data_IF_978958304135
#
_entry.id   IF_978958304135
#
_cell.length_a   1.000
_cell.length_b   1.000
_cell.length_c   1.000
_cell.angle_alpha   90.00
_cell.angle_beta   90.00
_cell.angle_gamma   90.00
#
_symmetry.space_group_name_H-M   'P 1'
#
loop_
_entity.id
_entity.type
_entity.pdbx_description
1 polymer ?
#
# COMPACT_ATOMS: atom_id res chain seq x y z
N UNK A 1 -8.09 14.33 -24.85
CA UNK A 1 -7.70 13.07 -24.65
C UNK A 1 -8.27 12.17 -25.45
N UNK A 2 -7.42 11.01 -25.75
CA UNK A 2 -7.83 9.72 -26.64
C UNK A 2 -8.01 8.38 -25.36
N UNK A 3 -8.95 7.84 -25.00
CA UNK A 3 -8.76 6.83 -24.56
C UNK A 3 -8.08 5.52 -25.45
N UNK A 4 -7.97 4.60 -25.00
CA UNK A 4 -7.28 3.31 -25.48
C UNK A 4 -8.13 2.50 -25.58
N UNK A 5 -8.18 1.32 -26.82
CA UNK A 5 -8.70 0.78 -26.78
C UNK A 5 -9.79 -0.01 -25.84
N UNK A 6 -8.82 -0.53 -25.03
CA UNK A 6 -9.20 -1.59 -23.61
C UNK A 6 -9.73 -0.38 -23.12
N UNK A 7 -9.16 0.86 -22.96
CA UNK A 7 -10.01 1.72 -21.40
C UNK A 7 -11.71 1.80 -22.41
N UNK A 8 -12.00 2.33 -23.94
CA UNK A 8 -13.31 1.94 -24.49
C UNK A 8 -14.08 0.97 -24.09
N UNK A 9 -13.86 -0.49 -24.02
CA UNK A 9 -14.25 -1.20 -23.72
C UNK A 9 -14.53 -1.50 -22.13
N UNK A 10 -13.89 -1.59 -21.65
CA UNK A 10 -13.92 -0.81 -19.91
C UNK A 10 -14.90 -0.68 -19.68
N UNK A 11 -15.27 0.88 -20.40
CA UNK A 11 -16.07 1.97 -19.99
C UNK A 11 -17.32 1.31 -20.39
N UNK A 12 -17.49 0.18 -21.80
CA UNK A 12 -18.94 0.43 -22.24
C UNK A 12 -19.33 -0.50 -21.43
N UNK A 13 -18.57 -2.07 -20.64
CA UNK A 13 -18.60 -2.91 -20.10
C UNK A 13 -19.07 -2.34 -18.65
N UNK A 14 -18.40 -1.49 -18.52
CA UNK A 14 -18.61 -0.63 -17.01
C UNK A 14 -19.91 0.21 -16.50
N UNK A 15 -20.17 0.96 -17.66
CA UNK A 15 -21.64 1.22 -18.10
C UNK A 15 -22.66 0.76 -17.94
N UNK A 16 -22.60 -0.56 -18.97
CA UNK A 16 -23.78 -2.00 -18.71
C UNK A 16 -23.98 -2.49 -17.17
N UNK A 17 -22.81 -2.43 -16.45
CA UNK A 17 -23.08 -3.49 -15.18
C UNK A 17 -23.73 -2.07 -13.76
N UNK A 18 -22.77 -0.59 -14.20
CA UNK A 18 -24.08 0.52 -13.61
C UNK A 18 -25.51 0.62 -13.87
N UNK A 19 -25.88 0.57 -14.71
CA UNK A 19 -26.89 0.38 -15.38
C UNK A 19 -28.01 -0.33 -14.62
N UNK A 20 -27.55 -1.84 -14.40
CA UNK A 20 -27.67 -2.76 -14.34
C UNK A 20 -28.01 -2.72 -12.81
N UNK A 21 -26.93 -2.56 -11.61
CA UNK A 21 -26.36 -2.47 -10.52
C UNK A 21 -26.01 -1.73 -9.62
N UNK A 22 -26.46 -0.34 -10.38
CA UNK A 22 -25.78 1.38 -9.35
C UNK A 22 -24.46 0.73 -9.30
N UNK A 23 -23.61 0.38 -9.02
CA UNK A 23 -22.10 0.20 -9.09
C UNK A 23 -21.19 -1.09 -9.56
N UNK A 24 -20.50 -0.69 -10.07
CA UNK A 24 -19.05 -1.57 -10.46
C UNK A 24 -17.69 -1.50 -9.67
N UNK A 25 -17.41 -2.72 -9.58
CA UNK A 25 -15.72 -2.79 -9.44
C UNK A 25 -14.36 -2.96 -10.01
N UNK A 26 -14.23 -1.85 -10.54
CA UNK A 26 -12.94 -1.55 -11.65
C UNK A 26 -11.68 -2.31 -10.68
N UNK A 27 -11.42 -3.69 -10.86
CA UNK A 27 -10.06 -4.63 -10.42
C UNK A 27 -8.83 -4.12 -11.22
N UNK A 28 -8.40 -3.10 -11.45
CA UNK A 28 -7.60 -2.79 -12.45
C UNK A 28 -6.13 -2.74 -11.83
N UNK A 29 -4.96 -3.20 -12.20
CA UNK A 29 -3.48 -3.03 -11.80
C UNK A 29 -3.13 -1.24 -12.17
N UNK A 30 -2.16 -1.24 -11.36
CA UNK A 30 -1.62 -0.02 -11.27
C UNK A 30 -0.66 0.19 -12.36
N UNK A 31 -1.29 2.10 -12.89
CA UNK A 31 -0.83 2.19 -14.41
C UNK A 31 -1.50 1.69 -15.55
N UNK A 32 -2.71 0.98 -15.23
CA UNK A 32 -3.72 0.37 -16.42
C UNK A 32 -4.70 1.77 -16.58
N UNK A 33 -4.30 2.97 -16.11
CA UNK A 33 -5.03 4.14 -16.59
C UNK A 33 -6.74 3.90 -15.84
N UNK A 34 -6.80 3.53 -14.74
CA UNK A 34 -7.79 3.15 -13.70
C UNK A 34 -8.42 4.87 -13.67
N UNK A 35 -8.08 5.94 -13.38
CA UNK A 35 -8.58 6.99 -12.85
C UNK A 35 -9.10 7.70 -14.98
N UNK A 36 -8.56 7.51 -15.46
CA UNK A 36 -9.25 8.41 -17.10
C UNK A 36 -10.73 7.24 -17.08
N UNK A 37 -10.37 6.00 -16.92
CA UNK A 37 -11.36 4.92 -16.96
C UNK A 37 -12.34 5.05 -16.33
N UNK A 38 -12.63 5.48 -15.09
CA UNK A 38 -13.56 5.93 -14.21
C UNK A 38 -13.97 7.34 -14.64
N UNK A 39 -13.43 8.38 -14.82
CA UNK A 39 -13.84 9.42 -15.48
C UNK A 39 -14.42 9.58 -16.96
N UNK A 40 -13.79 8.37 -17.26
CA UNK A 40 -14.67 8.06 -18.54
C UNK A 40 -16.04 7.58 -19.09
N UNK A 41 -16.23 6.54 -17.67
CA UNK A 41 -17.55 5.61 -17.58
C UNK A 41 -18.65 7.23 -17.07
N UNK A 42 -17.86 8.04 -16.04
CA UNK A 42 -18.68 8.93 -15.58
C UNK A 42 -19.59 10.31 -17.15
N UNK A 43 -18.69 10.65 -18.36
CA UNK A 43 -19.04 11.37 -19.21
C UNK A 43 -19.53 10.20 -19.65
N UNK A 44 -19.55 8.83 -19.84
CA UNK A 44 -20.77 8.19 -21.13
C UNK A 44 -21.92 7.91 -20.52
N UNK A 45 -22.09 8.35 -19.28
CA UNK A 45 -23.69 8.15 -18.41
C UNK A 45 -23.89 9.18 -18.26
N UNK A 46 -23.55 10.38 -18.96
CA UNK A 46 -23.87 11.71 -19.03
C UNK A 46 -24.48 12.23 -17.21
N UNK A 47 -23.62 11.79 -16.70
CA UNK A 47 -23.28 12.60 -15.25
C UNK A 47 -23.19 14.07 -15.23
N UNK A 48 -24.31 14.84 -14.11
CA UNK A 48 -23.91 16.83 -13.36
C UNK A 48 -22.87 16.43 -12.90
N UNK A 49 -22.79 15.74 -11.77
CA UNK A 49 -21.85 16.08 -10.64
C UNK A 49 -21.07 14.86 -10.32
N UNK A 50 -20.01 14.87 -10.23
CA UNK A 50 -19.06 13.26 -9.61
C UNK A 50 -18.17 13.99 -8.60
N UNK A 51 -18.75 12.86 -7.41
CA UNK A 51 -17.63 13.05 -6.02
C UNK A 51 -16.44 12.19 -6.02
N UNK A 52 -15.15 12.36 -6.60
CA UNK A 52 -13.92 11.70 -6.35
C UNK A 52 -13.47 11.84 -5.30
N UNK A 53 -13.44 10.30 -4.76
CA UNK A 53 -13.02 9.89 -3.13
C UNK A 53 -11.78 9.48 -3.29
N UNK A 54 -10.28 9.92 -2.99
CA UNK A 54 -9.07 9.56 -3.14
C UNK A 54 -7.97 9.40 -1.79
N UNK A 55 -6.94 9.40 -1.78
CA UNK A 55 -5.64 9.85 -0.76
C UNK A 55 -5.33 11.69 -1.20
N UNK A 56 -5.01 11.99 -0.15
CA UNK A 56 -4.69 13.62 -0.08
C UNK A 56 -3.34 13.24 -1.50
N UNK A 57 -2.75 12.43 -1.38
CA UNK A 57 -1.88 12.65 -2.59
C UNK A 57 -2.02 12.81 -4.02
N UNK A 58 -3.21 12.08 -3.97
CA UNK A 58 -3.40 11.94 -5.74
C UNK A 58 -4.46 12.94 -5.97
N UNK A 59 -4.94 13.78 -5.29
CA UNK A 59 -5.78 14.66 -6.02
C UNK A 59 -5.60 15.82 -6.93
N UNK A 60 -4.76 16.21 -7.16
CA UNK A 60 -3.30 16.70 -7.68
C UNK A 60 -3.49 16.51 -9.37
N UNK A 61 -2.89 15.25 -9.32
CA UNK A 61 -3.71 14.32 -10.14
C UNK A 61 -4.47 13.67 -10.95
N UNK A 62 -5.46 13.42 -10.43
CA UNK A 62 -6.86 13.07 -10.89
C UNK A 62 -7.59 14.76 -11.21
N UNK A 63 -7.21 15.72 -10.85
CA UNK A 63 -7.26 17.48 -11.32
C UNK A 63 -6.98 17.52 -12.63
N UNK A 64 -5.67 16.68 -12.76
CA UNK A 64 -5.17 17.15 -13.77
C UNK A 64 -5.48 16.73 -15.27
N UNK A 65 -5.62 14.99 -14.62
CA UNK A 65 -6.47 14.03 -15.50
C UNK A 65 -7.98 14.59 -16.27
N UNK A 66 -8.48 15.02 -15.30
CA UNK A 66 -9.91 15.50 -15.48
C UNK A 66 -9.48 16.77 -16.59
N UNK A 67 -8.91 17.73 -16.40
CA UNK A 67 -8.84 19.15 -17.31
C UNK A 67 -8.30 18.36 -18.34
N UNK A 68 -7.62 17.53 -18.45
CA UNK A 68 -7.03 16.87 -19.94
C UNK A 68 -8.22 16.39 -20.45
N UNK A 69 -9.29 15.72 -20.00
CA UNK A 69 -10.42 15.01 -20.41
C UNK A 69 -11.21 16.33 -20.96
N UNK A 70 -11.52 17.56 -20.24
CA UNK A 70 -12.58 17.93 -20.39
C UNK A 70 -14.03 17.31 -20.86
N UNK A 71 -14.27 16.58 -19.19
CA UNK A 71 -15.79 16.08 -19.83
C UNK A 71 -16.85 17.27 -19.80
N UNK A 72 -17.54 16.99 -19.84
CA UNK A 72 -19.27 17.89 -19.91
C UNK A 72 -20.03 17.77 -18.41
N UNK A 73 -18.97 17.50 -17.31
CA UNK A 73 -19.23 17.36 -15.89
C UNK A 73 -18.91 17.99 -14.77
N UNK A 74 -19.31 18.08 -13.53
CA UNK A 74 -18.70 18.88 -12.41
C UNK A 74 -18.32 17.87 -11.76
N UNK A 75 -16.51 18.42 -11.36
CA UNK A 75 -15.69 17.20 -10.31
C UNK A 75 -15.51 17.68 -8.86
N UNK A 76 -15.85 17.32 -7.89
CA UNK A 76 -15.38 17.49 -6.70
C UNK A 76 -14.66 16.50 -6.00
N UNK A 77 -13.13 16.31 -5.84
CA UNK A 77 -12.19 15.70 -5.36
C UNK A 77 -11.91 15.78 -3.90
N UNK A 78 -11.71 14.44 -3.12
CA UNK A 78 -11.70 14.75 -1.61
C UNK A 78 -10.79 13.62 -1.61
N UNK A 79 -10.24 14.03 -0.31
CA UNK A 79 -9.78 12.76 0.34
C UNK A 79 -10.20 12.08 1.63
N UNK A 80 -10.61 10.60 1.86
CA UNK A 80 -11.31 10.05 2.34
C UNK A 80 -11.57 10.66 4.18
N UNK A 81 -10.15 11.48 4.51
CA UNK A 81 -10.31 11.97 5.76
C UNK A 81 -10.87 13.48 5.67
N UNK A 82 -11.13 13.95 4.88
CA UNK A 82 -12.13 15.02 4.89
C UNK A 82 -13.53 15.13 4.22
N UNK A 83 -13.89 14.00 3.65
CA UNK A 83 -15.28 13.48 3.35
C UNK A 83 -16.62 14.30 4.12
N UNK A 84 -16.18 14.49 5.75
CA UNK A 84 -16.96 14.99 6.10
C UNK A 84 -17.43 16.33 6.12
N UNK A 85 -16.77 16.75 4.94
CA UNK A 85 -16.65 18.78 4.93
C UNK A 85 -17.53 18.30 3.67
N UNK A 86 -17.64 17.46 3.14
CA UNK A 86 -18.39 17.68 1.34
C UNK A 86 -19.78 17.88 1.82
N UNK A 87 -20.39 19.14 0.93
CA UNK A 87 -21.18 19.29 0.71
C UNK A 87 -22.10 19.49 -0.83
N UNK A 88 -23.11 19.47 -1.27
CA UNK A 88 -23.82 19.12 -2.05
C UNK A 88 -24.63 18.05 -3.24
N UNK A 89 -25.05 17.88 -4.11
CA UNK A 89 -25.72 16.22 -4.50
C UNK A 89 -24.47 16.09 -5.33
N UNK A 90 -24.67 14.31 -5.48
CA UNK A 90 -23.80 13.90 -6.41
C UNK A 90 -24.43 12.63 -7.33
N UNK A 91 -25.01 12.71 -8.01
CA UNK A 91 -25.33 11.56 -9.28
C UNK A 91 -24.33 10.70 -9.24
N UNK A 92 -23.24 10.81 -9.69
CA UNK A 92 -22.13 9.74 -9.59
C UNK A 92 -20.84 10.05 -8.59
N UNK A 93 -20.39 8.91 -7.91
CA UNK A 93 -19.08 8.46 -6.63
C UNK A 93 -17.87 7.52 -7.35
N UNK A 94 -16.72 8.34 -6.88
CA UNK A 94 -16.08 7.01 -7.20
C UNK A 94 -14.67 7.08 -6.30
N UNK A 95 -14.78 5.91 -5.79
CA UNK A 95 -14.21 5.68 -4.56
C UNK A 95 -12.80 4.90 -5.03
N UNK A 96 -11.73 5.36 -4.93
CA UNK A 96 -10.46 5.24 -5.20
C UNK A 96 -9.78 5.00 -4.11
N UNK A 97 -8.91 3.56 -4.71
CA UNK A 97 -8.63 2.75 -2.98
C UNK A 97 -9.09 1.89 -2.31
N UNK A 98 -10.45 1.49 -3.14
CA UNK A 98 -11.48 0.87 -2.03
C UNK A 98 -11.53 -0.18 -1.46
N UNK A 99 -10.07 -1.11 -1.44
CA UNK A 99 -9.60 -1.55 -0.41
C UNK A 99 -9.57 -0.94 1.03
N UNK A 100 -9.15 0.10 1.04
CA UNK A 100 -9.09 1.08 2.17
C UNK A 100 -10.26 0.84 3.03
N UNK A 101 -11.42 0.35 2.59
CA UNK A 101 -12.96 -0.05 3.42
C UNK A 101 -13.19 -1.28 3.72
N UNK A 102 -12.42 -1.85 3.64
CA UNK A 102 -12.24 -3.34 3.91
C UNK A 102 -12.06 -3.86 5.16
N UNK A 103 -12.28 -3.05 6.15
CA UNK A 103 -12.14 -3.16 7.61
C UNK A 103 -13.08 -4.24 8.12
N UNK A 104 -12.70 -5.52 8.52
CA UNK A 104 -13.62 -6.21 9.35
C UNK A 104 -13.64 -6.63 10.91
N UNK A 105 -14.21 -6.88 12.14
CA UNK A 105 -15.38 -7.19 11.75
C UNK A 105 -16.47 -6.26 11.34
N UNK A 106 -15.98 -5.10 11.53
CA UNK A 106 -16.83 -3.88 12.05
C UNK A 106 -16.30 -2.64 11.06
N UNK A 107 -17.09 -2.02 10.27
CA UNK A 107 -16.64 -0.86 9.34
C UNK A 107 -16.24 0.16 9.94
N UNK A 108 -15.34 0.70 9.36
CA UNK A 108 -14.22 2.31 9.69
C UNK A 108 -15.54 2.80 9.85
N UNK A 109 -14.83 4.50 10.42
CA UNK A 109 -15.88 5.38 10.59
C UNK A 109 -16.30 5.95 9.05
N UNK A 110 -14.69 5.98 8.18
CA UNK A 110 -15.03 6.30 6.83
C UNK A 110 -16.12 5.21 5.86
N UNK A 111 -15.90 3.94 5.88
CA UNK A 111 -16.95 3.13 5.59
C UNK A 111 -18.00 2.95 6.04
N UNK A 112 -18.87 3.99 7.07
CA UNK A 112 -19.87 4.76 7.77
C UNK A 112 -20.51 5.70 6.91
N UNK A 113 -19.63 6.96 7.10
CA UNK A 113 -19.71 7.91 6.49
C UNK A 113 -20.00 7.63 4.49
N UNK A 114 -19.05 6.90 4.16
CA UNK A 114 -19.74 6.48 2.44
C UNK A 114 -20.70 6.48 2.48
N UNK A 115 -21.43 5.01 3.48
CA UNK A 115 -22.82 4.26 3.15
C UNK A 115 -23.76 5.54 3.45
N UNK A 116 -23.68 6.11 4.46
CA UNK A 116 -24.69 7.18 4.79
C UNK A 116 -24.94 8.24 3.57
N UNK A 117 -23.88 8.60 2.49
CA UNK A 117 -23.64 9.71 1.02
C UNK A 117 -24.33 8.50 -0.06
N UNK A 118 -24.11 7.60 -0.27
CA UNK A 118 -24.47 6.68 -1.38
C UNK A 118 -26.10 6.77 -0.73
N UNK A 119 -26.42 6.17 0.34
CA UNK A 119 -27.92 5.62 1.25
C UNK A 119 -29.15 7.21 1.01
N UNK A 120 -28.56 8.47 1.24
CA UNK A 120 -29.08 9.59 1.02
C UNK A 120 -28.89 10.23 -0.39
N UNK A 121 -27.97 9.88 -1.51
CA UNK A 121 -27.97 10.45 -2.79
C UNK A 121 -28.19 9.53 -4.06
N UNK A 122 -28.30 8.39 -3.34
CA UNK A 122 -28.12 7.00 -4.49
C UNK A 122 -27.31 7.32 -5.70
N UNK A 123 -26.20 7.57 -5.97
CA UNK A 123 -25.48 7.96 -7.53
C UNK A 123 -24.99 6.32 -7.40
N UNK A 124 -24.71 6.62 -8.68
CA UNK A 124 -24.05 5.40 -9.16
C UNK A 124 -22.68 5.34 -8.89
N UNK A 125 -22.25 4.37 -8.55
CA UNK A 125 -20.48 4.29 -7.64
C UNK A 125 -19.89 3.32 -8.47
N UNK A 126 -18.79 3.64 -8.80
CA UNK A 126 -17.20 3.37 -9.29
C UNK A 126 -16.77 3.26 -7.99
N UNK A 127 -15.83 1.32 -7.40
CA UNK A 127 -15.30 1.18 -7.01
C UNK A 127 -13.69 1.15 -7.45
N UNK A 128 -12.44 1.71 -7.08
CA UNK A 128 -11.66 1.07 -7.74
C UNK A 128 -10.24 0.55 -6.75
N UNK A 129 -9.93 -0.40 -7.29
CA UNK A 129 -8.43 -0.88 -6.31
C UNK A 129 -7.45 -1.73 -7.27
N UNK A 130 -6.37 -1.76 -7.38
CA UNK A 130 -5.07 -2.56 -8.05
C UNK A 130 -4.95 -3.60 -7.23
N UNK A 131 -5.58 -4.05 -6.35
CA UNK A 131 -5.44 -4.76 -4.43
C UNK A 131 -6.66 -5.30 -3.98
N UNK A 132 -7.79 -5.43 -4.78
CA UNK A 132 -8.82 -5.41 -3.88
C UNK A 132 -9.03 -6.07 -2.46
N UNK A 133 -8.56 -7.07 -2.82
CA UNK A 133 -8.13 -8.11 -1.25
C UNK A 133 -7.05 -8.21 -0.68
N UNK A 134 -5.67 -7.15 -0.59
CA UNK A 134 -4.64 -7.68 -0.07
C UNK A 134 -4.54 -8.16 1.17
N UNK A 135 -5.00 -8.64 1.74
CA UNK A 135 -5.09 -9.60 2.95
C UNK A 135 -6.03 -10.50 2.42
N UNK A 136 -7.02 -10.56 3.01
CA UNK A 136 -8.45 -11.80 2.51
C UNK A 136 -9.60 -10.99 1.82
N UNK A 137 -10.15 -12.29 1.58
CA UNK A 137 -11.14 -11.99 0.67
C UNK A 137 -12.21 -11.57 1.30
N UNK A 138 -12.67 -11.81 2.70
CA UNK A 138 -13.69 -11.18 4.13
C UNK A 138 -13.11 -9.59 3.53
N UNK A 139 -12.07 -9.03 2.73
CA UNK A 139 -12.16 -7.54 3.00
C UNK A 139 -13.24 -7.03 1.96
N UNK A 140 -14.19 -7.59 1.08
CA UNK A 140 -14.66 -7.40 -0.03
C UNK A 140 -16.17 -6.79 0.52
N UNK A 141 -16.32 -7.63 1.55
CA UNK A 141 -17.79 -7.27 2.43
C UNK A 141 -18.64 -5.63 2.45
N UNK A 142 -17.14 -5.49 3.28
CA UNK A 142 -17.35 -3.99 4.30
C UNK A 142 -16.78 -2.98 2.37
N UNK A 143 -16.42 -3.44 1.22
CA UNK A 143 -16.13 -2.28 0.38
C UNK A 143 -17.26 -1.76 -0.04
N UNK A 144 -17.84 -3.34 -0.67
CA UNK A 144 -19.96 -3.04 -1.12
C UNK A 144 -20.52 -2.66 -0.52
N UNK A 145 -20.45 -2.78 1.15
CA UNK A 145 -21.28 -2.71 2.04
C UNK A 145 -22.04 -1.00 1.97
N UNK A 146 -21.63 -0.40 1.22
CA UNK A 146 -22.66 1.18 1.21
C UNK A 146 -23.31 0.58 -0.24
N UNK A 147 -23.10 0.04 -1.00
CA UNK A 147 -23.96 -0.35 -2.39
C UNK A 147 -25.08 -0.99 -1.75
N UNK A 148 -26.33 -0.58 -2.87
CA UNK A 148 -27.82 -0.79 -2.50
C UNK A 148 -27.77 -2.77 -2.89
N UNK A 149 -27.37 -2.71 -4.31
CA UNK A 149 -27.68 -3.86 -5.01
C UNK A 149 -26.44 -4.78 -5.25
N UNK A 150 -25.79 -4.49 -4.21
CA UNK A 150 -24.49 -5.70 -3.67
C UNK A 150 -25.04 -6.87 -3.43
N UNK A 151 -24.29 -7.79 -4.09
CA UNK A 151 -24.62 -9.75 -3.87
C UNK A 151 -24.81 -10.18 -2.21
N UNK A 152 -24.03 -9.12 -1.15
CA UNK A 152 -23.97 -9.56 -0.04
C UNK A 152 -25.41 -8.68 0.70
N UNK A 153 -25.98 -8.41 0.35
CA UNK A 153 -27.12 -7.61 0.87
C UNK A 153 -28.07 -8.18 1.81
N UNK A 154 -28.36 -9.63 1.29
CA UNK A 154 -29.24 -10.64 2.73
C UNK A 154 -28.41 -10.55 4.23
N UNK A 155 -27.17 -10.43 3.97
CA UNK A 155 -26.31 -10.13 5.55
C UNK A 155 -26.17 -8.87 5.60
N UNK A 156 -27.17 -8.73 7.05
CA UNK A 156 -27.13 -7.30 7.67
C UNK A 156 -25.96 -7.21 8.16
N UNK A 157 -25.19 -8.10 8.68
CA UNK A 157 -23.88 -8.04 9.17
C UNK A 157 -22.62 -8.62 9.03
N UNK A 158 -21.66 -8.10 9.27
CA UNK A 158 -20.32 -8.94 8.81
C UNK A 158 -20.54 -10.41 9.41
N UNK A 159 -20.82 -10.40 10.39
CA UNK A 159 -21.19 -11.95 11.22
C UNK A 159 -21.72 -12.96 10.58
N UNK A 160 -22.78 -12.55 10.35
CA UNK A 160 -23.59 -13.46 9.30
C UNK A 160 -23.36 -13.35 8.07
N UNK A 161 -22.33 -12.87 7.22
CA UNK A 161 -21.72 -12.84 6.15
C UNK A 161 -20.31 -14.58 6.68
N UNK A 162 -19.66 -14.00 7.26
CA UNK A 162 -18.82 -14.36 7.90
C UNK A 162 -19.20 -16.05 8.51
N UNK A 163 -20.34 -16.48 9.17
CA UNK A 163 -20.36 -17.59 8.84
C UNK A 163 -20.68 -18.45 7.84
N UNK A 164 -20.94 -17.82 6.66
CA UNK A 164 -21.17 -18.93 5.52
C UNK A 164 -19.74 -18.83 4.49
N UNK A 165 -18.85 -17.20 4.43
CA UNK A 165 -17.90 -17.13 3.85
C UNK A 165 -16.43 -17.06 4.51
N UNK A 166 -16.75 -17.65 5.68
CA UNK A 166 -15.31 -16.87 6.43
C UNK A 166 -14.98 -18.40 7.21
N UNK A 167 -14.03 -19.20 7.42
CA UNK A 167 -13.19 -20.23 8.04
C UNK A 167 -12.88 -19.01 9.38
N UNK A 168 -13.88 -19.10 10.05
CA UNK A 168 -13.63 -18.00 11.36
C UNK A 168 -12.53 -19.28 12.33
N UNK A 169 -11.38 -18.59 12.94
CA UNK A 169 -10.61 -19.28 13.71
C UNK A 169 -10.53 -18.93 15.22
N UNK A 170 -10.52 -19.39 16.32
CA UNK A 170 -10.36 -18.67 17.40
C UNK A 170 -9.43 -18.28 18.33
N UNK A 171 -8.61 -17.21 18.30
CA UNK A 171 -7.13 -17.05 18.82
C UNK A 171 -7.21 -16.19 20.11
N UNK A 172 -6.36 -17.00 21.08
CA UNK A 172 -6.05 -16.83 22.39
C UNK A 172 -5.54 -15.06 22.09
N UNK A 173 -6.20 -13.84 22.75
CA UNK A 173 -5.41 -12.48 22.89
C UNK A 173 -5.62 -11.94 24.51
N UNK A 174 -4.57 -12.25 25.16
CA UNK A 174 -4.39 -11.87 26.26
C UNK A 174 -5.54 -11.99 27.06
N UNK A 175 -5.54 -13.97 27.35
CA UNK A 175 -6.16 -14.59 27.63
C UNK A 175 -7.77 -14.69 27.48
N UNK A 176 -8.17 -14.31 26.40
CA UNK A 176 -9.15 -14.09 26.21
C UNK A 176 -9.82 -14.59 24.27
N UNK A 177 -10.55 -15.28 24.32
CA UNK A 177 -10.58 -15.91 22.82
C UNK A 177 -11.11 -14.44 22.06
N UNK A 178 -10.41 -14.51 20.88
CA UNK A 178 -11.25 -13.46 20.05
C UNK A 178 -11.28 -14.10 18.67
N UNK A 179 -12.48 -13.76 17.83
CA UNK A 179 -12.24 -14.86 16.60
C UNK A 179 -11.49 -13.81 15.26
N UNK A 180 -10.70 -14.59 14.73
CA UNK A 180 -10.26 -14.11 13.48
C UNK A 180 -10.73 -14.31 12.14
N UNK A 181 -10.63 -13.22 11.49
CA UNK A 181 -12.02 -13.51 10.15
C UNK A 181 -10.87 -13.45 8.79
N UNK A 182 -9.34 -13.21 8.73
CA UNK A 182 -8.66 -13.42 7.47
C UNK A 182 -8.53 -14.68 7.01
N UNK A 183 -9.19 -15.36 6.82
CA UNK A 183 -9.43 -16.74 5.89
C UNK A 183 -10.91 -16.55 5.08
N UNK A 184 -11.67 -15.41 4.21
CA UNK A 184 -12.58 -15.57 3.55
C UNK A 184 -12.24 -16.60 2.54
N UNK A 185 -13.51 -17.30 2.24
CA UNK A 185 -13.21 -18.50 1.31
C UNK A 185 -13.48 -17.56 -0.38
N UNK A 186 -12.72 -18.52 -1.30
CA UNK A 186 -12.64 -18.08 -2.93
C UNK A 186 -14.38 -17.59 -3.72
N UNK A 187 -15.25 -18.30 -2.89
CA UNK A 187 -16.26 -17.90 -3.38
C UNK A 187 -17.05 -16.51 -2.86
N UNK A 188 -16.27 -15.68 -2.68
CA UNK A 188 -16.69 -14.14 -2.43
C UNK A 188 -15.99 -13.54 -3.21
N UNK A 189 -15.43 -14.09 -4.30
CA UNK A 189 -14.53 -13.51 -5.62
C UNK A 189 -15.64 -13.76 -6.47
N UNK A 190 -16.35 -15.04 -6.95
CA UNK A 190 -16.95 -15.61 -7.55
C UNK A 190 -18.58 -14.92 -7.37
N UNK A 191 -19.01 -14.52 -6.26
CA UNK A 191 -20.32 -13.56 -5.76
C UNK A 191 -20.56 -12.33 -7.04
N UNK A 192 -18.67 -11.96 -6.54
CA UNK A 192 -17.98 -10.39 -7.13
C UNK A 192 -18.04 -10.16 -8.78
N UNK A 193 -18.12 -11.29 -9.73
CA UNK A 193 -17.84 -11.33 -10.98
C UNK A 193 -18.88 -10.55 -11.76
N UNK A 194 -19.91 -10.54 -11.60
CA UNK A 194 -20.78 -9.97 -12.39
C UNK A 194 -20.60 -8.40 -12.12
N UNK A 195 -20.19 -7.99 -11.03
CA UNK A 195 -20.02 -6.27 -10.70
C UNK A 195 -18.45 -6.23 -10.53
N UNK A 196 -17.82 -7.12 -10.98
CA UNK A 196 -16.29 -6.65 -11.18
C UNK A 196 -15.61 -6.94 -12.49
N UNK A 197 -15.20 -5.65 -13.04
CA UNK A 197 -14.29 -6.02 -13.99
C UNK A 197 -12.67 -6.13 -13.92
N UNK A 198 -11.93 -6.86 -14.08
CA UNK A 198 -10.82 -6.59 -13.66
C UNK A 198 -9.76 -6.53 -15.17
N UNK A 199 -8.56 -6.02 -14.89
CA UNK A 199 -7.62 -5.70 -15.93
C UNK A 199 -6.02 -5.91 -15.40
N UNK A 200 -5.36 -6.26 -15.75
CA UNK A 200 -3.98 -6.68 -15.64
C UNK A 200 -2.95 -5.81 -16.77
N UNK A 201 -1.87 -5.41 -16.11
CA UNK A 201 -0.78 -4.77 -17.14
C UNK A 201 -0.36 -5.43 -17.88
N UNK A 202 -0.13 -6.84 -17.86
CA UNK A 202 0.22 -8.19 -19.29
C UNK A 202 -1.45 -7.75 -20.53
N UNK A 203 -2.20 -7.64 -20.11
CA UNK A 203 -3.14 -7.47 -20.73
C UNK A 203 -3.35 -5.57 -21.24
N UNK A 204 -3.33 -4.59 -20.55
CA UNK A 204 -2.42 -3.72 -21.20
C UNK A 204 -1.16 -3.57 -21.90
N UNK A 205 -0.56 -4.36 -22.37
CA UNK A 205 0.59 -4.46 -23.28
C UNK A 205 1.86 -3.99 -22.29
N UNK A 206 2.30 -4.44 -21.09
CA UNK A 206 3.41 -4.13 -20.29
C UNK A 206 4.17 -5.63 -20.43
N UNK A 207 5.48 -5.21 -21.43
CA UNK A 207 5.96 -6.07 -20.95
C UNK A 207 7.41 -6.48 -20.16
N UNK A 208 7.05 -5.81 -19.27
CA UNK A 208 7.99 -5.30 -17.75
C UNK A 208 8.06 -6.31 -16.93
N UNK A 209 9.23 -7.43 -16.94
CA UNK A 209 9.54 -7.94 -16.10
C UNK A 209 10.72 -7.21 -15.00
N UNK A 210 9.83 -7.32 -13.79
CA UNK A 210 9.96 -7.00 -12.75
C UNK A 210 11.12 -8.24 -12.04
N UNK A 211 12.84 -7.86 -12.02
CA UNK A 211 13.75 -8.80 -11.45
C UNK A 211 13.91 -8.38 -9.93
N UNK A 212 14.10 -9.06 -8.70
CA UNK A 212 14.15 -8.84 -7.82
C UNK A 212 15.34 -9.44 -7.22
N UNK A 213 16.35 -8.86 -6.63
CA UNK A 213 17.38 -9.37 -6.43
C UNK A 213 17.53 -8.85 -4.75
N UNK A 214 18.17 -9.82 -3.77
CA UNK A 214 18.37 -10.12 -2.41
C UNK A 214 19.76 -9.51 -2.48
N UNK A 215 20.18 -8.45 -1.86
CA UNK A 215 21.66 -8.69 -1.76
C UNK A 215 22.13 -8.41 0.18
N UNK A 216 23.27 -9.28 0.55
CA UNK A 216 23.25 -9.74 2.33
C UNK A 216 24.31 -8.47 2.38
N UNK A 217 23.87 -7.49 3.48
CA UNK A 217 24.94 -6.78 4.05
C UNK A 217 25.32 -7.15 5.62
N UNK A 218 26.60 -7.17 5.88
CA UNK A 218 27.32 -7.27 7.08
C UNK A 218 27.04 -6.37 8.07
N UNK A 219 26.57 -6.22 9.07
CA UNK A 219 26.36 -5.31 10.29
C UNK A 219 27.54 -5.03 11.04
N UNK A 220 27.80 -4.17 11.55
CA UNK A 220 28.64 -3.78 12.76
C UNK A 220 28.61 -5.03 13.94
N UNK A 221 29.27 -5.62 14.49
CA UNK A 221 29.31 -6.32 15.29
C UNK A 221 28.50 -5.52 16.65
N UNK A 222 28.41 -4.27 16.52
CA UNK A 222 28.08 -4.09 18.08
C UNK A 222 26.19 -4.04 17.64
N UNK A 223 26.14 -3.81 16.19
CA UNK A 223 24.28 -4.11 15.69
C UNK A 223 24.13 -5.59 16.45
N UNK A 224 24.93 -6.58 15.95
CA UNK A 224 24.52 -7.63 16.31
C UNK A 224 24.68 -7.92 17.82
N UNK A 225 25.10 -7.30 18.39
CA UNK A 225 25.15 -7.44 20.43
C UNK A 225 23.63 -6.41 20.90
N UNK A 226 23.80 -5.87 20.39
CA UNK A 226 22.52 -5.24 20.87
C UNK A 226 20.95 -5.57 20.07
N UNK A 227 21.02 -6.55 18.85
CA UNK A 227 20.18 -7.34 18.22
C UNK A 227 19.79 -8.87 19.59
N UNK A 228 21.13 -9.16 19.94
CA UNK A 228 21.42 -9.80 20.64
C UNK A 228 20.21 -9.99 21.98
N UNK A 229 21.19 -8.40 22.82
CA UNK A 229 20.57 -7.74 24.48
C UNK A 229 19.41 -7.73 24.42
N UNK A 230 18.60 -6.90 22.68
CA UNK A 230 17.11 -7.10 22.86
C UNK A 230 16.55 -8.01 23.11
N UNK A 231 17.10 -9.23 21.98
CA UNK A 231 16.58 -10.51 22.32
C UNK A 231 16.26 -11.17 23.42
N UNK A 232 16.97 -10.96 24.06
CA UNK A 232 17.14 -11.90 25.50
C UNK A 232 16.92 -11.17 26.77
N UNK A 233 17.24 -9.35 26.82
CA UNK A 233 16.68 -8.91 28.08
C UNK A 233 15.80 -8.00 27.98
N UNK A 234 15.21 -7.74 26.36
CA UNK A 234 14.23 -6.36 26.00
C UNK A 234 14.89 -5.32 26.40
N UNK A 235 15.52 -4.79 26.98
CA UNK A 235 16.37 -3.43 27.01
C UNK A 235 17.82 -3.17 26.83
N UNK A 236 18.10 -2.33 26.40
CA UNK A 236 19.22 -1.74 26.06
C UNK A 236 19.82 -0.40 26.91
N UNK A 237 20.72 -0.37 27.59
CA UNK A 237 21.22 0.70 28.58
C UNK A 237 22.11 1.23 27.79
N UNK A 238 22.86 2.58 27.74
CA UNK A 238 23.65 3.49 26.96
C UNK A 238 24.49 3.87 28.44
N UNK A 239 25.97 3.38 27.87
CA UNK A 239 26.94 2.61 29.12
C UNK A 239 27.27 4.11 29.68
N UNK A 240 27.11 5.25 28.66
CA UNK A 240 27.34 6.98 28.99
C UNK A 240 26.37 7.15 28.95
N UNK A 241 25.36 7.13 28.30
CA UNK A 241 24.34 8.15 28.18
C UNK A 241 22.67 7.21 29.01
N UNK A 242 22.09 8.41 29.86
CA UNK A 242 20.84 7.70 30.16
C UNK A 242 19.57 7.36 28.70
N UNK A 243 20.03 7.36 27.92
CA UNK A 243 19.66 6.50 26.75
C UNK A 243 19.11 4.92 27.01
N UNK A 244 18.13 4.71 26.55
CA UNK A 244 17.20 3.49 27.07
C UNK A 244 16.50 3.15 25.63
N UNK A 245 16.76 2.04 24.84
CA UNK A 245 16.22 1.36 23.87
C UNK A 245 15.44 0.22 24.61
N UNK A 246 13.96 -0.01 24.88
CA UNK A 246 12.86 -0.97 25.74
C UNK A 246 12.02 -1.36 24.20
N UNK A 247 11.92 -2.84 24.30
CA UNK A 247 11.13 -3.69 24.13
C UNK A 247 9.91 -4.39 24.85
N UNK A 248 9.54 -3.74 25.71
CA UNK A 248 8.91 -4.36 26.94
C UNK A 248 7.41 -5.20 26.34
N UNK A 249 7.06 -4.84 25.09
CA UNK A 249 6.02 -5.75 24.41
C UNK A 249 6.73 -6.05 23.06
N UNK A 250 5.79 -7.67 22.78
CA UNK A 250 6.34 -8.56 22.10
C UNK A 250 6.76 -7.50 20.14
N UNK A 251 5.34 -6.14 20.19
CA UNK A 251 5.70 -6.06 18.94
C UNK A 251 6.45 -4.56 19.11
N UNK A 252 6.85 -4.04 20.22
CA UNK A 252 7.86 -3.34 20.36
C UNK A 252 9.17 -3.97 20.28
N UNK A 253 8.88 -4.67 20.65
CA UNK A 253 10.38 -5.82 20.57
C UNK A 253 11.01 -6.33 19.05
N UNK A 254 9.67 -6.15 18.34
CA UNK A 254 10.04 -7.08 16.96
C UNK A 254 9.81 -5.92 16.13
N UNK A 255 9.59 -4.66 16.60
CA UNK A 255 10.24 -3.51 15.96
C UNK A 255 11.15 -2.69 15.81
N UNK A 256 11.94 -2.65 17.45
CA UNK A 256 13.32 -2.84 17.58
C UNK A 256 13.95 -3.29 17.00
N UNK A 257 13.95 -4.35 17.05
CA UNK A 257 15.09 -5.74 16.20
C UNK A 257 14.86 -5.12 14.63
N UNK A 258 13.99 -5.26 14.37
CA UNK A 258 14.07 -4.62 12.70
C UNK A 258 14.22 -3.18 12.58
N UNK A 259 14.47 -2.38 13.33
CA UNK A 259 15.31 -0.89 13.57
C UNK A 259 16.40 -1.59 13.54
N UNK A 260 17.32 -1.84 14.46
CA UNK A 260 19.05 -2.29 14.66
C UNK A 260 19.13 -3.33 13.36
N UNK A 261 18.60 -3.93 12.94
CA UNK A 261 19.02 -4.88 12.09
C UNK A 261 19.14 -3.72 10.13
N UNK A 262 18.63 -2.44 10.39
CA UNK A 262 18.35 -1.39 9.19
C UNK A 262 19.64 -0.35 9.81
N UNK A 263 20.29 -0.62 10.79
CA UNK A 263 21.59 0.31 11.57
C UNK A 263 20.86 1.49 11.98
N UNK A 264 19.45 1.62 12.74
CA UNK A 264 19.41 2.63 13.02
C UNK A 264 18.23 1.94 14.38
N UNK A 265 17.65 3.32 15.48
CA UNK A 265 17.16 2.83 16.32
C UNK A 265 15.85 4.67 16.46
N UNK A 266 14.37 4.05 17.38
CA UNK A 266 14.25 5.21 17.78
C UNK A 266 14.06 4.87 19.13
N UNK A 267 14.94 5.86 20.12
CA UNK A 267 14.32 5.78 21.62
C UNK A 267 12.96 5.85 22.71
N UNK A 268 12.89 6.05 23.29
CA UNK A 268 11.95 6.06 24.00
C UNK A 268 11.33 7.44 24.18
N UNK A 269 12.14 8.48 24.30
CA UNK A 269 12.20 9.62 24.45
C UNK A 269 11.82 10.68 22.56
N UNK A 270 11.85 9.62 22.20
CA UNK A 270 11.11 9.96 20.31
C UNK A 270 12.42 10.23 19.44
N UNK A 271 13.73 10.35 20.00
CA UNK A 271 14.85 10.80 19.34
C UNK A 271 15.37 9.71 18.32
N UNK A 272 15.96 10.12 17.41
CA UNK A 272 16.40 8.81 16.42
C UNK A 272 17.71 8.60 16.57
N UNK A 273 18.21 7.57 16.54
CA UNK A 273 20.05 6.84 16.28
C UNK A 273 19.76 6.61 15.08
N UNK A 274 21.45 6.73 14.54
CA UNK A 274 21.80 6.05 13.14
C UNK A 274 22.95 4.91 14.48
N UNK A 275 22.64 3.66 14.37
CA UNK A 275 23.39 3.22 15.33
C UNK A 275 24.55 2.34 14.11
N UNK A 276 24.71 1.92 13.05
CA UNK A 276 25.66 1.95 12.16
C UNK A 276 25.17 2.20 10.44
N UNK A 277 26.08 2.70 9.97
CA UNK A 277 25.68 3.19 8.56
C UNK A 277 26.44 1.93 7.58
N UNK A 278 26.74 0.64 7.83
CA UNK A 278 27.01 -0.61 6.78
C UNK A 278 26.02 -0.20 5.33
N UNK A 279 24.61 -0.38 5.95
CA UNK A 279 23.58 -0.40 4.57
C UNK A 279 23.77 0.56 3.58
N UNK A 280 23.91 2.19 4.31
CA UNK A 280 23.89 3.39 3.85
C UNK A 280 25.28 2.91 2.86
N UNK A 281 26.26 2.81 3.20
CA UNK A 281 27.40 2.29 2.76
C UNK A 281 27.45 1.51 1.55
N UNK A 282 26.82 0.60 1.80
CA UNK A 282 26.76 -0.46 0.78
C UNK A 282 26.05 -0.03 -0.67
N UNK A 283 24.64 0.58 -0.32
CA UNK A 283 24.29 1.11 -1.30
C UNK A 283 24.98 1.99 -2.08
N UNK A 284 25.61 2.98 -1.61
CA UNK A 284 26.56 3.92 -2.22
C UNK A 284 27.61 3.50 -2.70
N UNK A 285 27.89 2.29 -2.66
CA UNK A 285 29.26 1.58 -3.05
C UNK A 285 28.76 0.58 -4.29
N UNK A 286 27.97 -0.19 -4.16
CA UNK A 286 27.27 -0.94 -5.31
C UNK A 286 26.63 0.02 -5.87
N UNK A 287 25.58 0.61 -6.15
CA UNK A 287 25.03 1.57 -6.82
C UNK A 287 25.80 2.55 -7.31
N UNK A 288 26.89 3.04 -7.44
CA UNK A 288 27.67 4.03 -7.43
C UNK A 288 27.59 4.75 -8.59
N UNK A 289 27.68 4.56 -10.13
CA UNK A 289 27.26 4.44 -11.08
C UNK A 289 25.81 4.35 -11.62
N UNK A 290 24.94 4.09 -10.95
CA UNK A 290 23.70 4.43 -11.45
C UNK A 290 22.80 5.54 -10.40
N UNK A 291 21.89 6.05 -11.45
CA UNK A 291 20.92 6.95 -10.57
C UNK A 291 19.43 6.33 -9.76
N UNK A 292 19.81 6.10 -8.82
CA UNK A 292 18.96 4.96 -8.06
C UNK A 292 17.60 5.83 -7.21
N UNK A 293 16.32 5.22 -7.25
CA UNK A 293 15.57 5.49 -6.11
C UNK A 293 15.36 4.66 -5.27
N UNK A 294 15.35 5.18 -3.59
CA UNK A 294 16.01 4.22 -2.71
C UNK A 294 14.09 4.35 -1.74
N UNK A 295 13.63 3.19 -1.43
CA UNK A 295 12.38 3.39 -0.21
C UNK A 295 12.87 2.82 0.96
N UNK A 296 12.99 3.16 1.71
CA UNK A 296 13.15 3.31 3.49
C UNK A 296 11.68 3.38 4.33
N UNK A 297 11.75 2.50 5.69
CA UNK A 297 10.93 2.62 6.16
C UNK A 297 10.42 3.70 7.61
N UNK A 298 11.78 3.43 8.32
CA UNK A 298 12.36 4.29 9.53
C UNK A 298 13.10 5.69 8.77
N UNK A 299 12.48 6.75 9.36
CA UNK A 299 13.10 8.13 9.28
C UNK A 299 14.23 8.37 9.44
N UNK A 300 14.82 7.78 10.29
CA UNK A 300 15.97 7.60 10.65
C UNK A 300 17.37 6.78 9.52
N UNK A 301 16.63 6.07 8.52
CA UNK A 301 16.92 5.16 7.49
C UNK A 301 17.33 6.80 6.20
N UNK A 302 16.65 7.06 6.26
CA UNK A 302 16.68 8.69 5.65
C UNK A 302 17.36 9.25 6.19
N UNK A 303 18.19 9.82 7.22
CA UNK A 303 18.93 10.57 8.10
C UNK A 303 20.67 9.70 7.54
N UNK A 304 20.29 8.32 7.94
CA UNK A 304 21.34 7.90 7.18
C UNK A 304 22.65 7.55 5.82
N UNK A 305 20.82 7.39 5.21
CA UNK A 305 21.69 8.17 3.84
C UNK A 305 21.81 9.41 3.28
N UNK A 306 21.39 10.41 4.07
CA UNK A 306 22.17 11.76 4.16
C UNK A 306 23.33 11.81 4.76
N UNK A 307 23.70 11.33 5.35
CA UNK A 307 25.16 11.30 6.38
C UNK A 307 26.29 10.57 4.89
N UNK A 308 25.98 9.86 4.03
CA UNK A 308 26.61 8.80 3.57
C UNK A 308 26.81 9.44 2.02
N UNK A 309 25.66 9.98 1.48
CA UNK A 309 25.41 10.55 0.55
C UNK A 309 25.70 11.92 0.13
N UNK A 310 25.53 13.07 1.48
CA UNK A 310 25.42 14.02 1.69
C UNK A 310 24.48 15.08 0.31
N UNK A 311 24.72 15.57 -0.49
CA UNK A 311 24.03 16.46 -0.95
C UNK A 311 23.67 15.39 -2.76
N UNK A 312 24.57 14.00 -2.50
CA UNK A 312 23.89 13.49 -3.82
C UNK A 312 22.51 12.99 -3.54
N UNK A 313 21.80 12.86 -2.91
CA UNK A 313 20.59 12.10 -2.11
C UNK A 313 19.47 13.01 -1.75
N UNK A 314 18.36 13.34 -1.99
CA UNK A 314 17.10 13.75 -2.08
C UNK A 314 16.02 14.02 -1.74
N UNK A 315 14.71 14.30 -1.43
CA UNK A 315 13.32 13.72 -1.09
C UNK A 315 12.23 14.34 -2.19
N UNK A 316 13.11 15.52 -2.46
CA UNK A 316 11.80 15.93 -3.19
C UNK A 316 12.06 15.53 -4.90
N UNK A 317 11.11 15.34 -5.74
CA UNK A 317 10.52 14.75 -7.12
C UNK A 317 11.59 15.67 -8.22
N UNK A 318 10.87 16.30 -7.93
CA UNK A 318 11.13 17.69 -9.23
C UNK A 318 13.48 17.70 -9.20
N UNK A 319 13.14 17.82 -7.93
CA UNK A 319 15.11 17.94 -8.10
C UNK A 319 15.98 16.66 -8.13
N UNK A 320 15.04 15.50 -7.93
CA UNK A 320 15.22 14.25 -8.50
C UNK A 320 15.45 13.97 -9.85
N UNK A 321 14.27 14.41 -10.56
CA UNK A 321 14.32 14.73 -11.93
C UNK A 321 14.63 15.32 -12.98
N UNK A 322 15.18 16.72 -12.77
CA UNK A 322 16.17 17.79 -13.24
C UNK A 322 17.44 17.66 -12.42
N UNK A 323 17.77 16.53 -11.83
CA UNK A 323 19.30 16.78 -11.33
C UNK A 323 20.30 15.04 -11.91
N UNK A 324 21.22 15.08 -11.26
CA UNK A 324 21.59 13.82 -10.97
C UNK A 324 21.62 13.01 -9.86
N UNK A 325 20.84 14.03 -8.96
CA UNK A 325 20.56 13.17 -7.75
C UNK A 325 19.79 11.93 -7.65
N UNK A 326 20.23 11.40 -6.48
CA UNK A 326 19.33 9.94 -6.09
C UNK A 326 18.11 10.51 -5.26
N UNK A 327 17.17 9.22 -4.93
CA UNK A 327 15.90 10.02 -4.68
C UNK A 327 15.98 8.98 -3.28
N UNK A 328 15.05 9.58 -2.23
CA UNK A 328 15.00 8.37 -1.03
C UNK A 328 13.59 9.31 -0.90
N UNK A 329 12.76 7.87 -0.35
CA UNK A 329 11.02 8.02 -0.03
C UNK A 329 10.54 6.95 0.59
N UNK A 330 9.91 7.57 1.78
CA UNK A 330 9.64 6.66 2.76
C UNK A 330 8.24 5.66 1.90
N UNK A 331 8.45 3.97 2.32
CA UNK A 331 7.60 3.38 1.88
C UNK A 331 6.16 3.70 1.85
N UNK A 332 5.84 4.08 2.96
CA UNK A 332 4.15 4.66 3.48
C UNK A 332 3.81 6.00 2.34
N UNK A 333 4.89 6.35 2.00
CA UNK A 333 4.17 7.88 1.62
C UNK A 333 4.45 8.02 -0.31
N UNK A 334 5.97 6.98 -0.33
CA UNK A 334 6.25 7.04 -1.68
C UNK A 334 5.22 5.71 -2.64
N UNK A 335 4.45 4.77 -1.87
CA UNK A 335 4.05 3.82 -2.44
C UNK A 335 2.98 4.49 -3.49
N UNK A 336 2.62 5.83 -3.56
CA UNK A 336 1.25 6.11 -4.31
C UNK A 336 1.39 7.27 -5.13
N UNK A 337 0.96 7.43 -6.52
CA UNK A 337 1.00 8.22 -7.17
C UNK A 337 2.31 9.14 -7.83
N UNK A 338 3.54 8.43 -7.75
CA UNK A 338 4.82 9.24 -8.13
C UNK A 338 5.35 8.22 -9.31
N UNK A 339 6.21 8.70 -9.86
CA UNK A 339 7.10 8.00 -11.27
C UNK A 339 7.89 8.57 -10.84
N UNK A 340 8.81 7.37 -10.99
CA UNK A 340 10.35 6.96 -10.74
C UNK A 340 11.06 6.50 -12.36
N UNK A 341 10.28 6.73 -13.60
CA UNK A 341 11.10 6.67 -14.70
C UNK A 341 12.69 6.88 -15.06
N UNK A 342 12.49 7.96 -14.19
CA UNK A 342 14.54 8.38 -14.19
C UNK A 342 15.48 7.71 -13.47
N UNK A 343 15.04 6.71 -12.26
CA UNK A 343 15.59 5.68 -12.02
C UNK A 343 16.42 4.60 -12.72
N UNK A 344 17.45 4.17 -12.73
CA UNK A 344 18.21 2.98 -13.35
C UNK A 344 17.58 1.58 -12.80
N UNK A 345 17.61 1.82 -11.39
CA UNK A 345 16.95 0.83 -10.73
C UNK A 345 16.07 1.22 -9.14
N UNK A 346 15.25 0.38 -8.92
CA UNK A 346 14.63 0.41 -7.28
C UNK A 346 15.49 0.28 -6.46
N UNK A 347 15.54 0.52 -5.05
CA UNK A 347 16.50 -0.31 -3.86
C UNK A 347 15.91 -0.37 -2.73
N UNK A 348 15.44 -1.12 -1.95
CA UNK A 348 14.63 -0.83 -0.86
C UNK A 348 15.77 -1.11 0.44
N UNK A 349 16.05 0.04 1.24
CA UNK A 349 16.92 -0.02 2.29
C UNK A 349 16.52 -1.12 3.54
N UNK A 350 14.79 -1.08 3.29
CA UNK A 350 14.53 -1.85 4.27
C UNK A 350 13.05 -2.83 3.65
N UNK A 351 12.18 -3.48 4.18
CA UNK A 351 10.92 -3.69 4.04
C UNK A 351 9.90 -3.60 4.88
N UNK A 352 9.25 -3.58 4.65
CA UNK A 352 7.72 -3.13 5.67
C UNK A 352 6.95 -4.58 5.78
N UNK A 353 6.37 -4.75 6.94
CA UNK A 353 5.60 -5.72 7.36
C UNK A 353 4.38 -6.16 6.53
N UNK A 354 4.24 -5.21 5.85
CA UNK A 354 2.71 -5.10 5.05
C UNK A 354 2.89 -5.87 3.24
N UNK A 355 1.87 -6.88 3.43
CA UNK A 355 1.91 -7.41 1.82
C UNK A 355 1.44 -5.76 0.65
N UNK A 356 0.28 -5.46 1.23
CA UNK A 356 0.35 -4.43 0.04
C UNK A 356 1.26 -3.11 -0.50
N UNK A 357 2.20 -2.92 0.96
CA UNK A 357 3.08 -2.22 0.60
C UNK A 357 4.06 -2.59 -0.03
N UNK A 358 4.27 -3.90 0.05
CA UNK A 358 5.20 -4.92 -0.62
C UNK A 358 4.93 -4.23 -2.40
N UNK A 359 3.90 -4.90 -2.66
CA UNK A 359 3.17 -5.05 -4.07
C UNK A 359 3.04 -3.39 -4.82
N UNK A 360 2.41 -2.67 -3.82
CA UNK A 360 2.44 -1.21 -4.53
C UNK A 360 3.30 -0.48 -5.08
N UNK A 361 4.44 -0.80 -3.86
CA UNK A 361 5.87 0.31 -3.93
C UNK A 361 7.02 -0.56 -5.25
N UNK A 362 6.56 -1.76 -5.25
CA UNK A 362 7.36 -2.63 -6.02
C UNK A 362 7.26 -1.91 -7.79
N UNK A 363 6.04 -1.51 -7.77
CA UNK A 363 5.18 -1.37 -9.42
C UNK A 363 5.67 -0.01 -9.99
N UNK A 364 6.69 0.37 -8.77
CA UNK A 364 6.84 2.26 -9.57
C UNK A 364 7.58 2.19 -10.55
N UNK A 365 8.19 1.19 -10.57
CA UNK A 365 9.32 1.51 -11.98
C UNK A 365 8.96 0.42 -13.39
N UNK A 366 7.83 0.10 -13.54
CA UNK A 366 7.15 -0.68 -14.44
C UNK A 366 6.82 0.04 -15.28
N UNK A 367 7.17 0.36 -16.67
CA UNK A 367 6.75 1.07 -17.71
C UNK A 367 6.23 0.47 -19.11
N UNK A 368 5.38 1.27 -19.73
CA UNK A 368 4.99 0.19 -21.23
C UNK A 368 6.19 0.02 -21.90
N UNK A 369 7.25 0.84 -21.87
CA UNK A 369 8.24 0.94 -22.65
C UNK A 369 9.99 0.43 -22.11
N UNK A 370 9.34 -0.11 -20.95
CA UNK A 370 10.66 -0.57 -20.01
C UNK A 370 10.42 -2.20 -19.79
N UNK A 371 11.69 -2.98 -21.02
CA UNK A 371 11.59 -4.34 -20.93
C UNK A 371 11.94 -5.11 -19.41
N UNK A 372 12.43 -4.26 -18.70
CA UNK A 372 13.01 -5.05 -17.37
C UNK A 372 13.17 -3.84 -16.08
N UNK A 373 12.74 -3.92 -15.33
CA UNK A 373 13.03 -3.25 -14.00
C UNK A 373 13.62 -4.16 -12.85
N UNK A 374 14.88 -3.57 -12.56
CA UNK A 374 15.52 -4.27 -11.56
C UNK A 374 15.05 -3.27 -10.20
N UNK A 375 14.70 -4.51 -9.46
CA UNK A 375 13.95 -4.08 -7.94
C UNK A 375 15.75 -5.20 -6.53
N UNK A 376 15.99 -4.04 -6.05
CA UNK A 376 16.83 -4.71 -5.06
C UNK A 376 16.52 -4.47 -4.01
N UNK A 377 16.88 -5.23 -2.96
CA UNK A 377 16.37 -6.07 -1.67
C UNK A 377 17.35 -5.28 -1.10
N UNK A 378 17.89 -4.39 -0.24
CA UNK A 378 19.09 -4.68 1.00
C UNK A 378 18.70 -5.30 2.17
N UNK A 379 19.31 -6.62 2.68
CA UNK A 379 18.62 -6.98 3.82
C UNK A 379 19.76 -7.03 4.77
N UNK A 380 20.11 -6.96 5.99
CA UNK A 380 21.07 -7.40 7.22
C UNK A 380 21.26 -9.12 7.01
N UNK A 381 22.50 -9.34 7.01
CA UNK A 381 22.86 -10.94 7.24
C UNK A 381 22.55 -11.34 8.41
N UNK A 382 21.58 -12.71 8.93
CA UNK A 382 21.26 -13.06 9.52
C UNK A 382 19.71 -11.81 10.38
N UNK A 383 19.43 -11.19 9.35
CA UNK A 383 17.79 -9.71 9.43
C UNK A 383 17.17 -10.19 9.32
N UNK A 384 15.95 -10.19 10.08
CA UNK A 384 14.39 -10.60 10.27
C UNK A 384 14.16 -10.41 8.74
N UNK A 385 14.67 -9.23 8.06
CA UNK A 385 14.29 -8.58 6.70
C UNK A 385 13.70 -10.12 5.68
N UNK A 386 14.88 -10.94 5.97
CA UNK A 386 15.06 -12.27 4.69
C UNK A 386 13.21 -13.45 5.01
N UNK A 387 12.99 -12.72 6.43
CA UNK A 387 11.67 -13.75 6.80
C UNK A 387 9.86 -13.04 6.46
N UNK A 388 10.73 -11.72 6.55
CA UNK A 388 9.17 -11.00 6.42
C UNK A 388 9.27 -10.72 4.75
N UNK A 389 10.18 -10.51 3.69
CA UNK A 389 10.72 -10.67 2.28
C UNK A 389 9.39 -12.29 2.34
N UNK A 390 10.00 -13.13 2.76
CA UNK A 390 9.15 -14.50 2.09
C UNK A 390 7.89 -14.65 2.70
N UNK A 391 6.94 -13.70 3.61
CA UNK A 391 5.65 -13.52 4.13
C UNK A 391 5.04 -12.46 3.29
N UNK A 392 5.56 -11.63 2.83
CA UNK A 392 4.83 -10.82 2.15
C UNK A 392 4.77 -11.05 0.55
N UNK A 393 5.89 -11.88 0.24
CA UNK A 393 5.77 -12.13 -1.18
C UNK A 393 4.24 -13.37 -1.63
N UNK A 394 4.02 -14.11 -0.82
CA UNK A 394 2.82 -14.80 -0.86
C UNK A 394 1.52 -13.66 -0.36
N UNK A 395 1.25 -12.48 -0.41
CA UNK A 395 0.67 -11.97 0.08
C UNK A 395 -0.02 -12.05 1.50
N UNK A 396 0.76 -12.06 2.49
CA UNK A 396 0.72 -12.60 3.78
C UNK A 396 1.27 -11.05 4.62
N UNK A 397 0.52 -10.63 5.42
CA UNK A 397 1.41 -9.53 6.11
C UNK A 397 2.51 -10.17 7.03
N UNK A 398 3.35 -9.54 7.48
CA UNK A 398 4.02 -10.38 8.70
C UNK A 398 3.82 -9.78 9.88
N UNK A 399 3.25 -10.96 10.37
CA UNK A 399 2.76 -10.48 12.12
C UNK A 399 3.55 -10.53 13.29
N UNK A 400 2.85 -10.48 14.33
CA UNK A 400 3.91 -10.58 15.45
C UNK A 400 3.81 -12.17 15.89
N UNK A 401 3.09 -13.29 15.35
CA UNK A 401 2.90 -14.43 15.37
C UNK A 401 4.18 -15.28 14.05
N UNK A 402 4.41 -14.65 13.23
CA UNK A 402 5.81 -15.08 12.04
C UNK A 402 6.94 -14.55 13.44
N UNK A 403 7.06 -13.45 13.60
CA UNK A 403 8.06 -13.46 14.73
C UNK A 403 7.97 -13.83 15.77
N UNK A 404 7.33 -14.47 16.45
CA UNK A 404 7.74 -15.22 17.97
C UNK A 404 8.32 -16.63 16.88
N UNK A 405 7.48 -17.07 16.06
CA UNK A 405 8.01 -18.19 15.52
C UNK A 405 9.76 -18.14 15.19
N UNK A 406 10.09 -17.01 14.39
CA UNK A 406 11.35 -16.68 13.97
C UNK A 406 11.93 -16.68 15.33
N UNK A 407 11.80 -16.20 16.25
CA UNK A 407 12.68 -15.94 17.39
C UNK A 407 13.14 -17.09 17.57
N UNK A 408 12.79 -18.08 18.24
CA UNK A 408 13.10 -19.65 18.05
C UNK A 408 14.08 -20.19 17.43
N UNK A 409 14.64 -19.48 15.91
CA UNK A 409 15.37 -20.18 15.19
C UNK A 409 16.88 -18.69 14.80
N UNK A 410 16.73 -17.73 15.64
CA UNK A 410 17.88 -17.03 15.95
C UNK A 410 18.80 -17.52 16.84
#
# INVERSE_FOLDING_TARGET
>A
MKFREYQVEIINTAQTVLLAHRFVYLSMEVRTGKTLTALGVAEKLGINNLLFVTKKKAIGSIEADYKKLMPNYQITVINYESLHKVEGEFDFMVLDEAHTMGAYPKPSKRTKLIKEIIQSQNPYVVLMSGTPTPESFSQIYHQVYACMENPFNQYKTFYKFAKEYVNVTQRMFHSMPSNNYDDGKPEIIDMMKPYMISYTQKEAGFKSQIKEHVLKVKMSDLTYRFVKEMSEHRLIEGKKTQEVILGDTNVKKMSKIHQLFSGTVKLENGTRMITDLSKARFIRTEFKNKKIAVFYKFKAEYEALKQVYGDGITDDLNEFDTTSKNIALQIASGREGISLKKADCLVYYNIDFSALSYWQSRDRMTTKDSTVSDVYWIFAEKGIETRIYKTVINKKDYTLKHFEKDLLSL
#
